data_IF_840449025818
#
_entry.id   IF_840449025818
#
_cell.length_a   1.000
_cell.length_b   1.000
_cell.length_c   1.000
_cell.angle_alpha   90.00
_cell.angle_beta   90.00
_cell.angle_gamma   90.00
#
_symmetry.space_group_name_H-M   'P 1'
#
loop_
_entity.id
_entity.type
_entity.pdbx_description
1 polymer ?
#
# COMPACT_ATOMS: atom_id res chain seq x y z
N UNK A 1 8.44 -11.78 -4.67
CA UNK A 1 7.59 -10.84 -5.57
C UNK A 1 6.55 -10.97 -4.94
N UNK A 2 5.91 -9.84 -4.70
CA UNK A 2 4.38 -9.95 -4.37
C UNK A 2 3.14 -9.68 -5.23
N UNK A 3 2.53 -10.60 -5.10
CA UNK A 3 1.16 -10.84 -5.86
C UNK A 3 -0.30 -10.44 -5.35
N UNK A 4 -0.83 -9.31 -5.89
CA UNK A 4 -2.12 -9.52 -5.63
C UNK A 4 -3.21 -9.94 -6.53
N UNK A 5 -3.98 -10.63 -5.92
CA UNK A 5 -5.25 -11.35 -6.94
C UNK A 5 -6.60 -10.29 -6.46
N UNK A 6 -7.42 -10.01 -7.33
CA UNK A 6 -8.47 -9.11 -6.98
C UNK A 6 -10.06 -9.83 -8.01
N UNK A 7 -11.21 -10.15 -7.56
CA UNK A 7 -12.07 -10.28 -7.95
C UNK A 7 -13.25 -9.50 -7.11
N UNK A 8 -13.70 -8.44 -8.00
CA UNK A 8 -15.16 -7.80 -7.99
C UNK A 8 -16.31 -8.35 -7.99
N UNK A 9 -17.28 -8.71 -7.73
CA UNK A 9 -18.46 -9.01 -7.68
C UNK A 9 -18.59 -10.52 -7.77
N UNK A 10 -17.55 -11.50 -7.00
CA UNK A 10 -17.32 -12.99 -7.67
C UNK A 10 -18.34 -13.35 -7.39
N UNK A 11 -19.70 -13.12 -6.06
CA UNK A 11 -21.28 -13.88 -6.28
C UNK A 11 -21.77 -12.46 -5.50
N UNK A 12 -23.14 -12.70 -5.12
CA UNK A 12 -24.15 -11.54 -4.50
C UNK A 12 -23.83 -11.59 -3.30
N UNK A 13 -22.78 -12.23 -2.30
CA UNK A 13 -22.78 -12.07 -1.38
C UNK A 13 -21.42 -11.35 -0.79
N UNK A 14 -20.47 -11.51 -2.13
CA UNK A 14 -19.46 -10.61 -1.99
C UNK A 14 -18.77 -9.73 -3.18
N UNK A 15 -18.78 -8.32 -2.52
CA UNK A 15 -18.71 -6.93 -3.53
C UNK A 15 -17.16 -7.27 -4.20
N UNK A 16 -16.27 -7.14 -2.99
CA UNK A 16 -14.64 -7.47 -3.29
C UNK A 16 -14.23 -8.67 -2.67
N UNK A 17 -13.22 -9.44 -3.32
CA UNK A 17 -12.39 -10.30 -2.64
C UNK A 17 -11.14 -10.31 -3.28
N UNK A 18 -10.20 -10.27 -1.97
CA UNK A 18 -8.65 -10.28 -2.35
C UNK A 18 -7.58 -10.97 -1.53
N UNK A 19 -6.77 -11.56 -2.64
CA UNK A 19 -5.87 -12.40 -1.68
C UNK A 19 -4.69 -11.96 -2.14
N UNK A 20 -3.85 -11.87 -1.48
CA UNK A 20 -1.83 -11.54 -1.88
C UNK A 20 -1.29 -12.20 -0.24
N UNK A 21 -0.08 -12.11 -0.99
CA UNK A 21 1.33 -12.46 -0.37
C UNK A 21 1.70 -11.01 -0.04
N UNK A 22 2.84 -11.17 0.87
CA UNK A 22 3.93 -9.89 0.86
C UNK A 22 5.24 -10.84 1.08
N UNK A 23 6.24 -10.51 -0.29
CA UNK A 23 7.71 -11.08 -0.10
C UNK A 23 8.36 -10.02 0.23
N UNK A 24 9.24 -10.01 1.34
CA UNK A 24 9.79 -9.23 2.17
C UNK A 24 10.83 -10.07 2.72
N UNK A 25 11.79 -9.36 3.27
CA UNK A 25 12.96 -10.00 4.24
C UNK A 25 12.38 -10.35 5.53
N UNK A 26 12.81 -11.83 6.25
CA UNK A 26 12.41 -12.12 7.36
C UNK A 26 13.01 -11.02 8.60
N UNK A 27 13.65 -10.72 7.89
CA UNK A 27 14.35 -9.54 9.47
C UNK A 27 13.80 -8.10 9.47
N UNK A 28 12.78 -7.78 8.45
CA UNK A 28 11.88 -6.86 8.46
C UNK A 28 11.17 -6.73 9.78
N UNK A 29 11.46 -5.65 10.17
CA UNK A 29 10.10 -6.13 11.64
C UNK A 29 8.65 -5.49 11.13
N UNK A 30 7.22 -6.75 11.46
CA UNK A 30 6.39 -6.41 10.75
C UNK A 30 5.17 -6.70 11.88
N UNK A 31 4.25 -5.89 12.42
CA UNK A 31 3.35 -6.41 13.21
C UNK A 31 2.10 -6.40 12.29
N UNK A 32 1.45 -7.36 12.62
CA UNK A 32 0.03 -8.34 11.96
C UNK A 32 -0.91 -6.94 11.53
N UNK A 33 -1.81 -7.77 10.98
CA UNK A 33 -3.06 -6.41 10.34
C UNK A 33 -3.91 -6.74 12.16
N UNK A 34 -4.40 -5.41 12.16
CA UNK A 34 -4.98 -4.63 13.48
C UNK A 34 -5.40 -3.49 12.70
N UNK A 35 -6.55 -2.89 13.76
CA UNK A 35 -6.80 -1.74 13.64
C UNK A 35 -6.28 -0.33 14.34
N UNK A 36 -5.59 0.29 13.02
CA UNK A 36 -4.60 1.27 13.61
C UNK A 36 -5.26 2.63 14.44
N UNK A 37 -4.82 3.01 15.16
CA UNK A 37 -5.43 3.58 16.34
C UNK A 37 -5.38 4.92 15.74
N UNK A 38 -6.30 5.87 16.90
CA UNK A 38 -6.86 7.28 16.04
C UNK A 38 -5.03 8.03 15.11
N UNK A 39 -5.44 8.75 14.34
CA UNK A 39 -7.02 9.32 13.73
C UNK A 39 -6.94 8.60 12.59
N UNK A 40 -6.17 7.21 12.06
CA UNK A 40 -6.31 6.57 10.93
C UNK A 40 -7.58 5.19 11.23
N UNK A 41 -8.68 4.97 10.94
CA UNK A 41 -9.40 4.38 10.47
C UNK A 41 -9.38 3.27 9.50
N UNK A 42 -8.05 2.46 9.96
CA UNK A 42 -7.58 1.62 8.78
C UNK A 42 -7.53 0.64 9.61
N UNK A 43 -7.70 -0.94 9.20
CA UNK A 43 -7.24 -2.31 9.29
C UNK A 43 -6.10 -3.03 8.06
N UNK A 44 -4.82 -2.75 9.02
CA UNK A 44 -3.56 -3.23 8.07
C UNK A 44 -2.73 -3.84 9.08
N UNK A 45 -1.61 -4.26 8.21
CA UNK A 45 -0.13 -4.85 8.91
C UNK A 45 0.40 -3.70 9.00
N UNK A 46 1.42 -3.51 9.76
CA UNK A 46 2.49 -2.46 9.83
C UNK A 46 3.52 -2.71 9.28
N UNK A 47 4.62 -1.65 8.76
CA UNK A 47 5.85 -2.05 8.79
C UNK A 47 6.34 -0.74 9.69
N UNK A 48 7.23 -1.79 10.84
CA UNK A 48 7.90 -1.67 11.97
C UNK A 48 9.01 -0.36 11.86
N UNK A 49 9.41 -0.40 10.36
CA UNK A 49 10.65 -0.13 9.51
C UNK A 49 10.69 1.51 9.47
N UNK A 50 9.67 1.25 8.76
CA UNK A 50 9.35 3.13 7.89
C UNK A 50 7.78 3.54 8.60
N UNK A 51 6.82 2.54 9.38
CA UNK A 51 5.63 3.01 9.48
C UNK A 51 4.60 3.26 8.69
N UNK A 52 4.75 2.90 7.57
CA UNK A 52 3.43 2.57 6.77
C UNK A 52 3.40 1.01 6.12
N UNK A 53 2.55 1.09 5.88
CA UNK A 53 1.71 -0.56 5.33
C UNK A 53 1.61 -0.52 3.73
N UNK A 54 1.61 -1.72 3.12
CA UNK A 54 1.31 -2.35 2.15
C UNK A 54 0.25 -2.68 1.70
N UNK A 55 -0.58 -2.51 2.30
CA UNK A 55 -2.38 -2.71 2.48
C UNK A 55 -3.20 -2.56 3.14
N UNK A 56 -4.29 -2.32 3.03
CA UNK A 56 -5.65 -1.88 3.72
C UNK A 56 -6.69 -1.93 3.63
N UNK A 57 -8.04 -1.54 4.33
CA UNK A 57 -9.13 -0.89 3.96
C UNK A 57 -9.50 -0.61 5.22
N UNK A 58 -10.43 0.20 5.18
CA UNK A 58 -11.67 1.31 6.12
C UNK A 58 -12.64 1.14 6.36
N UNK A 59 -12.94 1.37 7.69
CA UNK A 59 -14.43 1.26 7.73
C UNK A 59 -15.33 2.07 6.62
N UNK A 60 -14.88 3.57 6.37
CA UNK A 60 -15.33 3.83 5.39
C UNK A 60 -15.44 3.63 3.80
N UNK A 61 -15.04 2.02 3.76
CA UNK A 61 -14.92 1.83 2.40
C UNK A 61 -13.96 1.77 1.33
N UNK A 62 -12.90 2.47 2.04
CA UNK A 62 -11.63 2.49 1.62
C UNK A 62 -11.12 1.42 0.98
N UNK A 63 -9.81 0.82 -0.08
CA UNK A 63 -9.39 0.05 0.12
C UNK A 63 -7.72 0.71 -0.72
N UNK A 64 -6.73 0.17 -0.54
CA UNK A 64 -5.70 0.75 -1.20
C UNK A 64 -4.27 -1.14 -0.55
N UNK A 65 -3.78 -0.97 -1.80
CA UNK A 65 -2.28 -2.00 -1.49
C UNK A 65 -1.60 -1.21 -2.79
N UNK A 66 -0.02 -1.37 -2.28
CA UNK A 66 1.26 -1.19 -3.31
C UNK A 66 2.00 -2.50 -3.06
N UNK A 67 2.66 -2.80 -4.67
CA UNK A 67 3.61 -3.63 -4.88
C UNK A 67 4.89 -2.88 -5.70
N UNK A 68 5.87 -3.47 -5.15
CA UNK A 68 7.08 -3.12 -5.68
C UNK A 68 7.51 -3.75 -6.77
N UNK A 69 7.89 -2.37 -7.56
CA UNK A 69 8.52 -2.89 -8.73
C UNK A 69 9.92 -2.78 -8.93
N UNK A 70 10.85 -3.81 -8.84
CA UNK A 70 11.91 -3.86 -8.65
C UNK A 70 12.50 -3.82 -10.07
N UNK A 71 13.36 -2.38 -10.29
CA UNK A 71 14.44 -2.38 -11.76
C UNK A 71 15.58 -2.48 -11.15
N UNK A 72 16.11 -3.56 -11.78
CA UNK A 72 17.71 -4.01 -11.79
C UNK A 72 18.34 -2.95 -12.30
N UNK A 73 18.09 -2.59 -13.10
CA UNK A 73 18.85 -1.33 -14.61
C UNK A 73 18.93 -0.17 -14.02
N UNK A 74 18.44 0.35 -12.83
CA UNK A 74 18.43 2.22 -12.62
C UNK A 74 19.79 2.01 -11.67
N UNK A 75 21.04 2.57 -12.40
CA UNK A 75 21.80 3.07 -11.25
C UNK A 75 22.02 3.81 -10.75
N UNK A 76 20.91 4.68 -10.61
CA UNK A 76 20.50 6.08 -9.83
C UNK A 76 20.03 5.36 -8.13
N UNK A 77 20.17 4.49 -7.83
CA UNK A 77 19.40 4.20 -6.68
C UNK A 77 20.13 4.89 -5.45
N UNK A 78 21.17 4.70 -5.39
CA UNK A 78 22.31 5.14 -4.41
C UNK A 78 22.37 6.76 -3.90
N UNK A 79 21.82 7.47 -4.63
CA UNK A 79 22.04 9.13 -4.74
C UNK A 79 20.65 9.44 -4.49
N UNK A 80 19.85 9.50 -4.59
CA UNK A 80 18.56 9.94 -4.08
C UNK A 80 17.81 9.14 -2.86
N UNK A 81 17.52 10.18 -2.14
CA UNK A 81 16.43 9.80 -0.74
C UNK A 81 14.97 9.67 -1.30
N UNK A 82 14.58 8.21 -1.64
CA UNK A 82 13.28 8.19 -1.56
C UNK A 82 12.42 7.97 -0.87
N UNK A 83 10.85 8.09 -1.07
CA UNK A 83 9.85 8.22 0.02
C UNK A 83 9.58 6.75 0.06
N UNK A 84 9.35 6.02 0.93
CA UNK A 84 8.34 4.72 1.43
C UNK A 84 7.28 4.83 0.58
N UNK A 85 6.91 3.64 -0.61
CA UNK A 85 6.14 3.34 -0.74
C UNK A 85 4.86 2.73 0.16
N UNK A 86 4.81 2.60 1.30
CA UNK A 86 3.75 2.53 2.35
C UNK A 86 3.51 3.27 2.80
N UNK A 87 3.98 4.91 2.50
CA UNK A 87 3.24 5.42 2.67
C UNK A 87 2.38 5.83 1.41
N UNK A 88 2.21 5.52 0.52
CA UNK A 88 1.43 5.87 -0.60
C UNK A 88 -0.25 5.31 -0.22
N UNK A 89 0.09 3.84 0.45
CA UNK A 89 -1.30 3.53 1.42
C UNK A 89 -1.71 3.91 2.42
N UNK A 90 -0.68 4.18 3.50
CA UNK A 90 -1.03 5.02 4.65
C UNK A 90 -1.57 6.48 4.40
N UNK A 91 -1.05 7.35 3.82
CA UNK A 91 -1.31 8.80 3.16
C UNK A 91 -2.85 8.63 2.65
N UNK A 92 -3.59 7.84 1.24
CA UNK A 92 -4.68 7.51 0.96
C UNK A 92 -5.28 7.54 2.43
N UNK A 93 -5.64 6.61 3.08
CA UNK A 93 -6.05 6.07 3.71
C UNK A 93 -6.61 7.75 5.39
N UNK A 94 -5.41 8.40 5.14
CA UNK A 94 -5.53 10.48 6.23
C UNK A 94 -6.00 11.02 5.02
N UNK A 95 -6.12 10.99 3.85
CA UNK A 95 -6.74 11.83 3.36
C UNK A 95 -8.25 11.53 3.02
N UNK A 96 -8.88 12.85 2.84
CA UNK A 96 -9.95 13.29 2.41
C UNK A 96 -10.57 12.52 0.90
N UNK A 97 -9.38 12.21 0.21
CA UNK A 97 -9.34 12.48 -1.21
C UNK A 97 -9.77 11.00 -1.63
N UNK A 98 -11.09 11.03 -2.80
CA UNK A 98 -11.41 9.48 -3.26
C UNK A 98 -10.18 9.36 -4.01
N UNK A 99 -10.41 7.98 -5.22
CA UNK A 99 -8.86 7.09 -5.49
C UNK A 99 -8.32 8.02 -6.81
N UNK A 100 -8.91 9.26 -7.43
CA UNK A 100 -8.45 9.87 -8.71
C UNK A 100 -8.12 10.95 -8.40
N UNK A 101 -8.73 11.39 -7.50
CA UNK A 101 -7.74 12.72 -6.52
C UNK A 101 -6.77 12.20 -5.80
N UNK A 102 -6.82 11.45 -5.51
CA UNK A 102 -5.15 11.38 -4.84
C UNK A 102 -4.35 10.44 -5.37
N UNK A 103 -4.56 9.70 -6.50
CA UNK A 103 -3.81 9.42 -7.58
C UNK A 103 -2.85 10.53 -8.16
N UNK A 104 -4.01 11.55 -9.14
CA UNK A 104 -3.88 13.04 -9.30
C UNK A 104 -2.58 13.97 -8.39
N UNK A 105 -2.80 13.83 -7.39
CA UNK A 105 -1.77 14.76 -6.40
C UNK A 105 -0.45 13.73 -5.96
N UNK A 106 -0.32 12.92 -6.58
CA UNK A 106 1.27 12.10 -6.39
C UNK A 106 2.44 12.71 -6.91
N UNK A 107 3.30 13.10 -6.35
CA UNK A 107 4.61 13.02 -7.03
C UNK A 107 5.74 11.81 -7.41
N UNK A 108 5.25 10.84 -8.36
CA UNK A 108 5.73 9.84 -8.75
C UNK A 108 7.09 9.52 -8.45
N UNK A 109 7.73 10.60 -8.66
CA UNK A 109 9.35 10.80 -8.84
C UNK A 109 10.21 10.56 -7.45
N UNK A 110 8.99 10.86 -6.40
CA UNK A 110 9.46 10.85 -4.57
C UNK A 110 9.69 9.39 -4.81
N UNK A 111 9.10 8.57 -5.44
CA UNK A 111 9.03 7.13 -4.77
C UNK A 111 10.08 6.13 -6.21
N UNK A 112 10.57 4.70 -5.50
CA UNK A 112 11.20 3.83 -6.56
C UNK A 112 9.63 3.38 -6.96
N UNK A 113 9.81 2.48 -8.49
CA UNK A 113 9.07 1.54 -9.29
C UNK A 113 8.16 0.94 -8.36
N UNK A 114 6.44 1.12 -8.49
CA UNK A 114 5.71 0.29 -7.54
C UNK A 114 4.03 0.15 -9.00
N UNK A 115 3.45 -0.52 -8.34
CA UNK A 115 2.20 -0.64 -8.91
C UNK A 115 1.10 0.08 -7.69
N UNK A 116 -0.10 0.68 -7.61
CA UNK A 116 -0.57 1.19 -6.42
C UNK A 116 -1.98 0.85 -6.58
N UNK A 117 -2.81 0.24 -6.26
CA UNK A 117 -4.46 -0.06 -6.32
C UNK A 117 -4.96 0.64 -5.46
N UNK A 118 -6.06 1.33 -5.98
CA UNK A 118 -6.65 2.37 -4.84
C UNK A 118 -8.19 2.15 -5.37
#
# INVERSE_FOLDING_TARGET
MCLILLAKEPSDEYKFVMASNRDEFYSRPTKSAHWWENPIDLLAGKDLEQGGTWMGISKRGKFAAVTNVRDFYTKNYLEKNFSSRGDLVKNFFTSDMDADKYQNSLDYKNYLGFNLVL
#
